data_IF_516646672215
#
_entry.id   IF_516646672215
#
_cell.length_a   1.000
_cell.length_b   1.000
_cell.length_c   1.000
_cell.angle_alpha   90.00
_cell.angle_beta   90.00
_cell.angle_gamma   90.00
#
_symmetry.space_group_name_H-M   'P 1'
#
loop_
_entity.id
_entity.type
_entity.pdbx_description
1 polymer ?
#
# COMPACT_ATOMS: atom_id res chain seq x y z
N UNK A 1 -42.75 12.78 -21.24
CA UNK A 1 -42.10 13.74 -22.01
C UNK A 1 -42.12 14.19 -23.32
N UNK A 2 -42.06 15.50 -23.01
CA UNK A 2 -42.15 16.26 -23.39
C UNK A 2 -41.16 16.67 -24.15
N UNK A 3 -40.74 16.43 -25.65
CA UNK A 3 -39.72 16.44 -26.81
C UNK A 3 -39.51 17.84 -26.56
N UNK A 4 -38.23 18.61 -26.94
CA UNK A 4 -37.44 19.84 -27.33
C UNK A 4 -38.84 20.39 -28.37
N UNK A 5 -39.79 20.70 -27.52
CA UNK A 5 -40.58 22.27 -28.28
C UNK A 5 -39.80 23.02 -29.31
N UNK A 6 -40.23 23.25 -30.48
CA UNK A 6 -39.74 24.32 -31.42
C UNK A 6 -39.70 25.48 -30.49
N UNK A 7 -39.02 26.56 -31.01
CA UNK A 7 -39.37 28.07 -29.93
C UNK A 7 -40.44 28.43 -31.37
N UNK A 8 -41.07 29.02 -29.96
CA UNK A 8 -42.57 29.87 -31.26
C UNK A 8 -42.26 30.89 -31.88
N UNK A 9 -41.88 31.15 -33.09
CA UNK A 9 -41.77 31.85 -34.03
C UNK A 9 -42.49 33.40 -33.84
N UNK A 10 -41.88 34.14 -33.05
CA UNK A 10 -42.66 35.15 -32.24
C UNK A 10 -41.76 36.47 -32.32
N UNK A 11 -41.99 37.72 -32.67
CA UNK A 11 -40.77 38.76 -32.72
C UNK A 11 -40.78 39.19 -31.09
N UNK A 12 -41.71 39.13 -30.04
CA UNK A 12 -41.50 39.61 -28.82
C UNK A 12 -42.57 39.14 -28.04
N UNK A 13 -42.17 39.05 -26.80
CA UNK A 13 -43.23 38.03 -26.01
C UNK A 13 -43.12 39.32 -24.64
N UNK A 14 -44.50 39.33 -23.88
CA UNK A 14 -44.73 40.19 -22.84
C UNK A 14 -45.12 39.80 -22.03
N UNK A 15 -44.86 39.78 -20.45
CA UNK A 15 -46.01 39.34 -19.67
C UNK A 15 -45.94 38.04 -18.80
N UNK A 16 -44.63 37.44 -19.48
CA UNK A 16 -43.66 36.39 -18.70
C UNK A 16 -43.52 36.49 -17.46
N UNK A 17 -44.26 35.55 -16.08
CA UNK A 17 -43.89 35.32 -14.85
C UNK A 17 -42.47 34.68 -15.07
N UNK A 18 -41.48 35.30 -13.93
CA UNK A 18 -40.62 34.39 -13.74
C UNK A 18 -40.55 32.90 -13.57
N UNK A 19 -39.86 32.29 -14.89
CA UNK A 19 -39.66 30.89 -14.54
C UNK A 19 -38.77 29.90 -14.07
N UNK A 20 -39.29 29.30 -12.73
CA UNK A 20 -38.15 28.37 -12.14
C UNK A 20 -38.37 27.18 -12.96
N UNK A 21 -37.37 26.95 -12.93
CA UNK A 21 -37.13 25.60 -13.72
C UNK A 21 -36.54 24.70 -13.09
N UNK A 22 -36.74 23.28 -12.32
CA UNK A 22 -35.85 22.63 -11.63
C UNK A 22 -35.96 21.59 -11.72
N UNK A 23 -34.57 21.06 -12.79
CA UNK A 23 -34.10 20.22 -13.26
C UNK A 23 -33.55 19.00 -12.46
N UNK A 24 -33.95 17.97 -12.96
CA UNK A 24 -33.18 16.76 -11.97
C UNK A 24 -31.59 17.00 -12.20
N UNK A 25 -30.94 17.24 -11.46
CA UNK A 25 -29.62 16.75 -11.75
C UNK A 25 -28.93 15.85 -12.21
N UNK A 26 -28.93 15.93 -13.84
CA UNK A 26 -27.87 14.87 -14.22
C UNK A 26 -26.59 14.24 -13.85
N UNK A 27 -26.36 13.14 -14.00
CA UNK A 27 -25.29 12.38 -13.86
C UNK A 27 -23.77 13.17 -14.18
N UNK A 28 -22.77 13.96 -12.98
CA UNK A 28 -22.12 14.37 -13.30
C UNK A 28 -21.17 13.38 -13.90
N UNK A 29 -20.58 14.06 -15.27
CA UNK A 29 -19.33 13.28 -15.53
C UNK A 29 -17.99 13.14 -15.28
N UNK A 30 -17.99 13.89 -14.17
CA UNK A 30 -17.14 13.86 -13.43
C UNK A 30 -16.55 12.43 -12.15
N UNK A 31 -16.05 11.52 -12.97
CA UNK A 31 -15.82 10.27 -12.31
C UNK A 31 -15.47 10.65 -10.49
N UNK A 32 -14.90 11.85 -10.15
CA UNK A 32 -15.07 11.43 -8.82
C UNK A 32 -16.56 12.00 -7.64
N UNK A 33 -17.33 12.59 -8.87
CA UNK A 33 -18.86 12.85 -7.83
C UNK A 33 -19.44 11.83 -8.27
N UNK A 34 -19.51 11.04 -7.01
CA UNK A 34 -20.59 9.83 -6.86
C UNK A 34 -21.62 9.70 -5.75
N UNK A 35 -22.80 9.22 -5.54
CA UNK A 35 -23.44 9.37 -4.49
C UNK A 35 -23.44 9.70 -3.24
N UNK A 36 -22.26 8.79 -3.11
CA UNK A 36 -21.83 8.89 -1.72
C UNK A 36 -20.88 10.27 -0.92
N UNK A 37 -20.77 10.53 -1.91
CA UNK A 37 -19.82 12.11 -1.78
C UNK A 37 -21.09 13.44 -1.63
N UNK A 38 -22.13 13.29 -2.70
CA UNK A 38 -22.66 14.33 -3.08
C UNK A 38 -23.78 14.73 -1.65
N UNK A 39 -23.68 12.75 -1.24
CA UNK A 39 -24.31 12.96 -0.22
C UNK A 39 -23.89 12.92 1.46
N UNK A 40 -22.66 13.03 1.29
CA UNK A 40 -21.68 13.08 2.69
C UNK A 40 -21.59 11.91 3.16
N UNK A 41 -22.41 10.98 2.67
CA UNK A 41 -22.47 9.35 3.00
C UNK A 41 -21.45 8.85 3.70
N UNK A 42 -20.29 9.27 2.61
CA UNK A 42 -18.81 8.85 1.96
C UNK A 42 -18.12 9.24 3.43
N UNK A 43 -18.35 10.78 3.67
CA UNK A 43 -17.33 10.96 4.89
C UNK A 43 -17.69 10.51 6.13
N UNK A 44 -19.27 9.80 6.34
CA UNK A 44 -19.75 9.12 7.68
C UNK A 44 -18.76 7.51 7.92
N UNK A 45 -18.66 6.95 6.16
CA UNK A 45 -17.98 5.56 5.87
C UNK A 45 -16.81 5.67 6.24
N UNK A 46 -15.87 6.95 5.90
CA UNK A 46 -14.56 7.06 5.95
C UNK A 46 -13.78 7.32 7.27
N UNK A 47 -15.41 7.70 8.27
CA UNK A 47 -14.77 8.01 10.09
C UNK A 47 -15.34 6.63 10.45
N UNK A 48 -15.94 5.87 10.04
CA UNK A 48 -16.55 4.81 10.46
C UNK A 48 -15.25 3.64 9.98
N UNK A 49 -15.24 2.96 8.76
CA UNK A 49 -14.05 2.33 8.23
C UNK A 49 -12.65 3.04 9.29
N UNK A 50 -12.48 3.58 9.95
CA UNK A 50 -10.72 4.35 9.96
C UNK A 50 -11.12 3.72 11.71
N UNK A 51 -12.04 4.26 12.47
CA UNK A 51 -12.23 3.98 13.63
C UNK A 51 -12.39 2.79 13.99
N UNK A 52 -13.60 1.89 13.35
CA UNK A 52 -13.80 0.26 14.00
C UNK A 52 -13.79 -0.69 13.00
N UNK A 53 -13.19 -0.43 11.53
CA UNK A 53 -12.72 -0.93 10.81
C UNK A 53 -11.83 -2.34 11.13
N UNK A 54 -12.04 -3.47 10.92
CA UNK A 54 -10.76 -4.92 11.38
C UNK A 54 -10.46 -4.41 9.86
N UNK A 55 -8.86 -4.47 9.58
CA UNK A 55 -8.20 -4.45 8.55
C UNK A 55 -7.90 -5.62 8.14
N UNK A 56 -7.65 -6.46 6.90
CA UNK A 56 -7.62 -7.61 6.57
C UNK A 56 -6.66 -7.11 5.32
N UNK A 57 -5.84 -8.16 5.66
CA UNK A 57 -4.50 -8.33 4.57
C UNK A 57 -5.01 -8.56 2.78
N UNK A 58 -4.83 -7.43 1.94
CA UNK A 58 -5.40 -7.60 0.91
C UNK A 58 -4.39 -8.51 0.17
N UNK A 59 -3.17 -9.59 0.71
CA UNK A 59 -2.75 -11.11 -0.28
C UNK A 59 -3.16 -11.79 0.03
N UNK A 60 -3.23 -12.03 1.82
CA UNK A 60 -3.52 -13.26 2.49
C UNK A 60 -4.90 -13.61 3.18
N UNK A 61 -5.23 -12.20 2.95
CA UNK A 61 -7.03 -12.30 4.05
C UNK A 61 -7.05 -12.15 5.30
N UNK A 62 -5.98 -12.44 5.91
CA UNK A 62 -5.73 -12.76 7.31
C UNK A 62 -6.25 -11.18 8.21
N UNK A 63 -6.57 -11.39 9.03
CA UNK A 63 -6.61 -9.85 10.15
C UNK A 63 -5.36 -8.89 10.44
N UNK A 64 -5.85 -8.12 10.43
CA UNK A 64 -4.19 -7.39 11.06
C UNK A 64 -4.73 -6.42 11.81
N UNK A 65 -3.87 -6.79 13.26
CA UNK A 65 -4.15 -5.98 14.43
C UNK A 65 -2.69 -5.22 14.99
N UNK A 66 -2.84 -4.47 15.61
CA UNK A 66 -2.08 -3.58 16.30
C UNK A 66 -1.66 -4.26 17.83
N UNK A 67 -0.69 -4.93 17.64
CA UNK A 67 -0.33 -5.38 19.60
C UNK A 67 0.51 -4.22 20.55
N UNK A 68 0.21 -4.52 21.39
CA UNK A 68 1.18 -3.69 22.27
C UNK A 68 2.03 -4.64 22.83
N UNK A 69 3.35 -3.81 23.44
CA UNK A 69 4.38 -4.99 23.95
C UNK A 69 3.82 -5.42 25.14
N UNK A 70 3.28 -5.28 25.86
CA UNK A 70 2.62 -6.47 27.31
C UNK A 70 1.28 -7.41 26.15
N UNK A 71 0.81 -6.96 25.36
CA UNK A 71 -0.20 -8.06 24.94
C UNK A 71 0.98 -9.21 24.00
N UNK A 72 2.09 -8.64 23.21
CA UNK A 72 2.98 -9.93 23.05
C UNK A 72 3.91 -10.48 23.70
N UNK A 73 4.46 -9.74 25.17
CA UNK A 73 4.56 -10.62 26.56
C UNK A 73 3.75 -11.44 26.81
N UNK A 74 2.77 -11.50 26.82
CA UNK A 74 1.44 -12.33 27.69
C UNK A 74 2.01 -13.33 26.41
N UNK A 75 1.34 -13.32 25.17
CA UNK A 75 1.34 -14.51 24.21
C UNK A 75 2.78 -14.91 23.72
N UNK A 76 4.18 -15.05 24.35
CA UNK A 76 5.36 -15.19 24.28
C UNK A 76 5.44 -16.05 25.36
N UNK A 77 5.28 -16.09 26.87
CA UNK A 77 4.51 -16.31 27.92
C UNK A 77 3.78 -17.69 27.78
N UNK A 78 2.87 -17.51 27.41
CA UNK A 78 1.86 -18.67 27.17
C UNK A 78 2.61 -19.64 26.10
N UNK A 79 3.69 -19.37 25.49
CA UNK A 79 4.29 -20.53 24.51
C UNK A 79 4.61 -21.62 25.61
N UNK A 80 4.90 -21.43 26.57
CA UNK A 80 5.44 -22.25 27.94
C UNK A 80 6.64 -22.34 28.16
N UNK A 81 6.63 -23.24 29.76
CA UNK A 81 7.44 -22.65 30.46
C UNK A 81 9.06 -23.60 30.21
N UNK A 82 10.02 -23.30 30.27
CA UNK A 82 11.20 -23.75 29.96
C UNK A 82 11.78 -23.72 28.71
N UNK A 83 10.93 -22.80 27.68
CA UNK A 83 11.04 -22.49 26.16
C UNK A 83 12.01 -21.82 25.74
N UNK A 84 13.35 -22.35 25.37
CA UNK A 84 13.87 -21.52 24.86
C UNK A 84 14.02 -20.45 24.06
N UNK A 85 13.99 -19.04 23.87
CA UNK A 85 13.69 -18.69 22.93
C UNK A 85 14.72 -17.54 22.44
N UNK A 86 14.65 -16.75 21.39
CA UNK A 86 15.37 -16.04 20.19
C UNK A 86 14.57 -14.68 20.45
N UNK A 87 15.16 -13.12 20.78
CA UNK A 87 14.19 -12.44 19.98
C UNK A 87 15.19 -11.82 19.24
N UNK A 88 14.88 -11.97 17.94
CA UNK A 88 15.13 -11.04 16.69
C UNK A 88 14.34 -9.66 16.12
N UNK A 89 15.58 -9.28 15.46
CA UNK A 89 15.19 -7.65 14.51
C UNK A 89 15.44 -7.76 13.52
N UNK A 90 13.97 -8.25 12.39
CA UNK A 90 14.21 -8.47 11.66
C UNK A 90 14.50 -6.84 10.51
N UNK A 91 16.13 -6.71 9.99
CA UNK A 91 16.60 -5.48 9.41
C UNK A 91 15.98 -5.70 8.07
N UNK A 92 16.14 -6.61 7.15
CA UNK A 92 16.11 -7.25 6.34
C UNK A 92 15.55 -7.76 5.92
N UNK A 93 14.34 -7.85 5.02
CA UNK A 93 13.55 -9.05 4.47
C UNK A 93 13.25 -8.91 3.49
N UNK A 94 14.00 -10.43 2.34
CA UNK A 94 13.66 -10.37 0.88
C UNK A 94 14.43 -9.68 0.05
N UNK A 95 15.25 -9.01 0.62
CA UNK A 95 15.82 -7.77 -0.46
C UNK A 95 17.27 -8.04 -1.38
N UNK A 96 17.49 -7.58 -2.11
CA UNK A 96 18.81 -8.13 -3.00
C UNK A 96 20.05 -7.32 -2.17
N UNK A 97 21.17 -7.51 -2.55
CA UNK A 97 22.45 -6.71 -2.26
C UNK A 97 23.24 -7.28 -1.14
N UNK A 98 24.60 -7.09 -0.94
CA UNK A 98 25.11 -7.48 0.05
C UNK A 98 25.18 -6.91 1.28
N UNK A 99 24.45 -5.98 1.52
CA UNK A 99 23.68 -5.29 2.57
C UNK A 99 25.35 -5.26 3.45
N UNK A 100 26.28 -4.92 3.36
CA UNK A 100 27.56 -4.93 4.67
C UNK A 100 27.08 -3.93 5.36
N UNK A 101 26.73 -2.62 4.82
CA UNK A 101 26.30 -1.19 5.97
C UNK A 101 25.54 -2.05 6.87
N UNK A 102 24.74 -2.56 6.61
CA UNK A 102 23.55 -3.04 7.46
C UNK A 102 24.35 -3.98 8.79
N UNK A 103 24.91 -4.97 8.17
CA UNK A 103 25.61 -5.77 8.98
C UNK A 103 26.86 -4.66 9.91
N UNK A 104 27.16 -3.87 9.63
CA UNK A 104 28.27 -2.97 10.38
C UNK A 104 27.24 -2.16 11.19
N UNK A 105 26.12 -1.64 10.59
CA UNK A 105 25.18 -0.98 11.39
C UNK A 105 24.61 -1.73 12.69
N UNK A 106 24.45 -2.79 12.80
CA UNK A 106 23.79 -4.36 13.88
C UNK A 106 25.01 -4.21 14.76
N UNK A 107 26.42 -4.41 14.13
CA UNK A 107 27.57 -4.14 14.94
C UNK A 107 27.41 -3.29 15.55
N UNK A 108 27.69 -1.79 15.20
CA UNK A 108 28.06 -0.52 16.19
C UNK A 108 26.71 -0.16 17.10
N UNK A 109 25.89 -0.94 16.80
CA UNK A 109 24.61 -0.96 17.77
C UNK A 109 25.21 -2.23 19.01
N UNK A 110 25.72 -2.54 18.91
CA UNK A 110 26.44 -4.01 20.27
C UNK A 110 26.32 -4.98 20.08
N UNK A 111 24.96 -5.34 18.69
CA UNK A 111 24.62 -6.75 18.40
C UNK A 111 25.88 -7.48 18.06
N UNK A 112 25.87 -8.68 18.32
CA UNK A 112 27.18 -9.92 18.63
C UNK A 112 26.56 -10.53 17.64
N UNK A 113 25.10 -10.84 17.50
CA UNK A 113 24.90 -11.94 16.28
C UNK A 113 23.65 -11.10 15.60
N UNK A 114 23.98 -12.22 14.57
CA UNK A 114 22.92 -11.61 13.63
C UNK A 114 22.62 -13.32 13.13
N UNK A 115 21.12 -13.61 12.55
CA UNK A 115 20.65 -14.32 11.73
C UNK A 115 20.35 -13.87 10.48
N UNK A 116 21.24 -14.78 9.31
CA UNK A 116 21.63 -14.62 7.96
C UNK A 116 20.61 -15.56 7.09
N UNK A 117 20.05 -15.46 6.44
CA UNK A 117 19.31 -16.55 5.79
C UNK A 117 18.50 -17.91 6.65
N UNK A 118 18.59 -17.67 7.48
CA UNK A 118 18.36 -18.73 8.96
C UNK A 118 19.49 -19.43 9.19
N UNK A 119 20.43 -19.03 9.42
CA UNK A 119 22.28 -19.05 9.55
C UNK A 119 22.41 -17.72 11.14
N UNK A 120 22.72 -18.40 11.87
CA UNK A 120 23.48 -17.65 13.18
C UNK A 120 24.68 -17.34 13.39
N UNK A 121 25.39 -16.19 12.73
CA UNK A 121 26.72 -15.74 12.83
C UNK A 121 27.54 -15.35 13.71
N UNK A 122 27.98 -15.05 14.15
CA UNK A 122 29.12 -13.88 15.30
C UNK A 122 29.65 -12.88 14.30
N UNK A 123 29.15 -11.68 14.58
CA UNK A 123 29.54 -10.64 13.91
C UNK A 123 30.79 -10.28 14.26
N UNK A 124 31.75 -10.34 15.07
CA UNK A 124 33.11 -9.79 15.56
C UNK A 124 34.01 -10.88 14.95
N UNK A 125 33.61 -12.61 14.80
CA UNK A 125 34.53 -13.08 14.37
C UNK A 125 34.97 -13.94 12.91
N UNK A 126 33.29 -13.50 11.69
CA UNK A 126 32.92 -14.29 10.91
C UNK A 126 32.77 -13.44 9.85
N UNK A 127 33.43 -13.37 8.70
CA UNK A 127 33.26 -11.77 7.41
C UNK A 127 31.48 -12.94 6.72
N UNK A 128 30.81 -11.81 6.49
CA UNK A 128 29.26 -12.31 6.33
C UNK A 128 29.85 -12.08 4.59
N UNK A 129 29.94 -12.74 3.64
CA UNK A 129 29.89 -12.36 2.43
C UNK A 129 28.43 -12.89 1.37
N UNK A 130 27.25 -12.32 1.32
CA UNK A 130 25.68 -12.19 0.71
C UNK A 130 26.62 -11.87 -0.92
N UNK A 131 25.20 -12.49 -1.67
CA UNK A 131 25.65 -12.80 -3.26
C UNK A 131 24.59 -11.23 -3.74
N UNK A 132 24.85 -9.92 -4.31
CA UNK A 132 24.10 -9.26 -4.43
C UNK A 132 23.03 -9.83 -5.19
N UNK A 133 23.13 -10.43 -6.10
CA UNK A 133 21.66 -11.12 -7.08
C UNK A 133 20.81 -11.70 -6.13
N UNK A 134 21.09 -12.21 -5.14
CA UNK A 134 19.92 -13.34 -4.19
C UNK A 134 19.27 -12.28 -3.21
N UNK A 135 17.74 -12.91 -2.73
CA UNK A 135 17.12 -12.20 -1.82
C UNK A 135 17.87 -12.83 -0.64
N UNK A 136 18.37 -12.15 0.58
CA UNK A 136 18.64 -12.14 1.72
C UNK A 136 17.63 -11.68 2.91
N UNK A 137 17.65 -12.49 4.01
CA UNK A 137 17.00 -11.95 5.42
C UNK A 137 17.86 -11.90 6.26
N UNK A 138 17.69 -10.32 7.26
CA UNK A 138 18.83 -10.26 8.00
C UNK A 138 17.78 -9.83 9.40
N UNK A 139 18.72 -10.84 10.47
CA UNK A 139 18.11 -10.54 11.67
C UNK A 139 18.82 -9.89 12.73
N UNK A 140 19.01 -9.25 13.61
CA UNK A 140 19.71 -8.89 14.53
C UNK A 140 19.69 -9.49 15.77
N UNK A 141 20.16 -9.94 16.49
CA UNK A 141 19.73 -11.64 17.47
C UNK A 141 20.08 -9.88 18.81
N UNK A 142 18.49 -9.95 19.56
CA UNK A 142 18.51 -8.89 20.43
C UNK A 142 19.11 -9.35 22.14
N UNK A 143 18.43 -10.62 22.13
CA UNK A 143 18.17 -11.40 23.13
C UNK A 143 18.10 -12.78 23.21
N UNK A 144 18.41 -14.11 24.32
CA UNK A 144 18.21 -15.21 24.12
C UNK A 144 18.05 -15.41 25.59
N UNK A 145 16.44 -15.99 25.93
CA UNK A 145 15.80 -16.12 27.24
C UNK A 145 15.24 -17.86 26.97
N UNK A 146 15.03 -18.27 28.56
CA UNK A 146 14.39 -19.22 28.52
C UNK A 146 13.30 -19.03 29.38
N UNK A 147 12.08 -18.79 28.95
CA UNK A 147 10.76 -18.53 29.43
C UNK A 147 10.37 -18.77 30.52
N UNK A 148 10.62 -18.80 31.86
CA UNK A 148 10.09 -18.89 32.96
C UNK A 148 9.68 -17.91 33.82
N UNK A 149 9.07 -17.97 35.68
CA UNK A 149 8.45 -16.89 36.27
C UNK A 149 9.62 -15.77 36.49
N UNK A 150 8.82 -14.41 36.31
CA UNK A 150 9.92 -13.08 36.22
C UNK A 150 10.42 -12.64 35.20
N UNK A 151 10.32 -13.57 33.99
CA UNK A 151 10.96 -13.00 32.84
C UNK A 151 10.37 -11.63 32.58
N UNK A 152 9.33 -11.34 32.17
CA UNK A 152 8.47 -10.48 31.93
C UNK A 152 9.19 -9.21 31.71
N UNK A 153 10.27 -8.51 32.03
CA UNK A 153 10.76 -7.14 32.58
C UNK A 153 11.40 -6.76 31.80
N UNK A 154 12.34 -8.24 31.75
CA UNK A 154 13.55 -8.41 30.70
C UNK A 154 13.24 -8.83 29.32
N UNK A 155 12.01 -9.66 29.32
CA UNK A 155 11.35 -9.77 28.00
C UNK A 155 10.80 -8.78 27.20
N UNK A 156 10.10 -7.73 28.19
CA UNK A 156 9.15 -6.71 27.63
C UNK A 156 10.66 -5.43 26.97
N UNK A 157 11.68 -5.44 27.94
CA UNK A 157 12.97 -4.16 27.21
C UNK A 157 13.45 -5.15 25.93
N UNK A 158 13.79 -6.21 26.10
CA UNK A 158 14.08 -6.96 24.72
C UNK A 158 13.62 -6.63 23.30
N UNK A 159 11.94 -6.52 23.73
CA UNK A 159 11.10 -6.35 22.63
C UNK A 159 10.83 -5.08 22.17
N UNK A 160 11.28 -4.11 22.73
CA UNK A 160 10.76 -2.66 22.65
C UNK A 160 12.57 -2.68 21.90
N UNK A 161 13.40 -2.61 22.04
CA UNK A 161 14.81 -3.05 21.58
C UNK A 161 14.61 -3.64 20.18
N UNK A 162 13.92 -4.89 19.96
CA UNK A 162 13.52 -5.43 19.18
C UNK A 162 13.38 -4.55 18.06
N UNK A 163 11.49 -4.03 18.33
CA UNK A 163 10.36 -3.48 17.86
C UNK A 163 11.42 -2.00 17.52
N UNK A 164 12.09 -1.58 17.97
CA UNK A 164 12.72 -0.38 17.82
C UNK A 164 13.56 -0.63 15.95
N UNK A 165 14.79 -1.51 16.14
CA UNK A 165 15.27 -2.06 15.21
C UNK A 165 14.72 -2.38 13.71
N UNK A 166 13.72 -3.50 14.41
CA UNK A 166 12.98 -3.70 13.01
C UNK A 166 11.89 -3.50 12.79
N UNK A 167 11.49 -1.71 12.99
CA UNK A 167 11.20 -0.63 12.61
C UNK A 167 8.88 -1.19 12.79
N UNK A 168 8.95 -1.75 14.04
CA UNK A 168 7.51 -2.16 14.62
C UNK A 168 7.29 -3.60 14.12
N UNK A 169 8.28 -4.78 14.17
CA UNK A 169 8.58 -5.67 13.99
C UNK A 169 9.65 -6.71 14.87
N UNK A 170 8.82 -7.87 15.11
CA UNK A 170 9.98 -8.95 15.99
C UNK A 170 9.67 -9.72 15.56
N UNK A 171 10.85 -10.79 15.57
CA UNK A 171 10.37 -12.30 15.53
C UNK A 171 10.67 -13.18 16.80
N UNK A 172 9.88 -13.87 17.40
CA UNK A 172 10.70 -15.03 17.89
C UNK A 172 10.68 -16.47 17.87
N UNK A 173 12.16 -16.48 17.75
CA UNK A 173 12.29 -17.76 17.01
C UNK A 173 12.55 -18.71 18.34
N UNK A 174 11.62 -19.94 18.55
CA UNK A 174 11.63 -21.34 19.41
C UNK A 174 12.72 -22.06 18.56
N UNK A 175 13.86 -22.05 19.80
CA UNK A 175 14.58 -22.77 19.00
C UNK A 175 14.32 -24.23 18.97
N UNK A 176 14.99 -25.06 17.63
CA UNK A 176 14.56 -26.35 17.37
C UNK A 176 12.92 -26.32 16.98
N UNK A 177 12.33 -25.45 16.74
CA UNK A 177 10.60 -25.26 16.13
C UNK A 177 10.40 -24.05 15.37
N UNK A 178 9.98 -23.52 15.66
CA UNK A 178 8.98 -22.83 14.55
C UNK A 178 9.91 -20.89 15.23
N UNK A 179 9.45 -20.04 14.03
CA UNK A 179 9.67 -18.56 14.32
C UNK A 179 8.05 -17.86 14.35
N UNK A 180 7.91 -17.10 15.09
CA UNK A 180 6.24 -16.15 15.19
C UNK A 180 7.01 -15.00 15.47
N UNK A 181 6.12 -14.11 14.03
CA UNK A 181 6.24 -12.87 13.64
C UNK A 181 5.37 -11.99 14.41
N UNK A 182 5.75 -11.36 15.15
CA UNK A 182 4.77 -9.93 15.93
C UNK A 182 5.12 -8.66 15.42
N UNK A 183 3.88 -8.00 15.19
CA UNK A 183 3.77 -6.46 15.03
C UNK A 183 3.46 -5.58 15.93
N UNK A 184 4.17 -4.46 16.37
CA UNK A 184 3.67 -2.93 16.71
C UNK A 184 2.62 -2.37 15.84
N UNK A 185 3.03 -2.29 15.02
CA UNK A 185 2.55 -1.83 13.92
C UNK A 185 1.05 -2.73 12.83
N UNK A 186 0.26 -1.97 12.33
CA UNK A 186 -0.76 -2.74 11.28
C UNK A 186 0.12 -3.41 10.13
N UNK A 187 0.94 -4.61 10.46
CA UNK A 187 1.68 -5.04 9.52
C UNK A 187 1.36 -6.65 9.53
N UNK A 188 1.25 -7.22 8.18
CA UNK A 188 0.43 -8.56 8.22
C UNK A 188 2.20 -9.49 8.62
N UNK A 189 2.02 -10.51 9.07
CA UNK A 189 2.89 -10.92 9.10
C UNK A 189 3.61 -12.26 8.60
N UNK A 190 2.48 -13.06 7.33
CA UNK A 190 2.92 -13.98 6.57
C UNK A 190 3.26 -12.85 5.18
N UNK A 191 2.59 -11.91 5.06
CA UNK A 191 3.33 -11.01 3.80
C UNK A 191 4.30 -10.18 3.65
N UNK A 192 4.38 -9.48 4.90
CA UNK A 192 5.12 -8.53 5.22
C UNK A 192 4.61 -6.90 4.79
N UNK A 193 3.13 -6.91 4.71
CA UNK A 193 3.09 -5.83 4.07
C UNK A 193 2.54 -4.77 5.19
N UNK A 194 3.29 -3.70 5.13
CA UNK A 194 2.68 -2.50 6.86
C UNK A 194 1.52 -1.54 5.82
N UNK A 195 0.55 -1.34 6.60
CA UNK A 195 -0.29 -0.78 6.50
C UNK A 195 -0.09 0.69 7.66
N UNK A 196 0.01 1.57 7.17
CA UNK A 196 0.12 3.01 8.45
C UNK A 196 -0.81 2.78 8.90
N UNK A 197 -1.15 3.82 10.67
CA UNK A 197 -2.43 4.12 10.87
C UNK A 197 -3.54 4.13 9.94
N UNK A 198 -4.73 3.81 10.79
CA UNK A 198 -5.68 4.11 9.56
C UNK A 198 -6.47 5.35 9.76
N UNK A 199 -5.96 6.14 9.22
CA UNK A 199 -6.60 7.73 9.18
C UNK A 199 -7.91 7.63 8.51
N UNK A 200 -8.98 8.60 8.44
CA UNK A 200 -10.46 8.78 7.14
C UNK A 200 -9.79 8.96 6.22
N UNK A 201 -8.98 9.68 6.05
CA UNK A 201 -7.91 10.51 4.90
C UNK A 201 -7.69 9.16 3.96
N UNK A 202 -6.88 8.28 4.39
CA UNK A 202 -6.53 6.79 3.36
C UNK A 202 -7.72 6.45 2.94
N UNK A 203 -9.19 6.47 3.46
CA UNK A 203 -10.18 6.16 2.80
C UNK A 203 -10.72 7.24 1.50
N UNK A 204 -10.07 7.77 1.24
CA UNK A 204 -10.16 8.78 0.22
C UNK A 204 -9.91 9.00 -0.68
N UNK A 205 -10.61 8.49 -1.93
CA UNK A 205 -9.73 8.23 -3.22
C UNK A 205 -9.24 9.53 -3.90
N UNK A 206 -9.67 10.76 -3.54
CA UNK A 206 -9.57 12.28 -3.69
C UNK A 206 -8.26 12.62 -2.59
N UNK A 207 -7.56 11.67 -1.84
CA UNK A 207 -6.70 11.91 -1.08
C UNK A 207 -5.17 11.62 -1.25
N UNK A 208 -4.30 12.14 -1.03
CA UNK A 208 -2.88 11.50 -2.22
C UNK A 208 -2.36 9.95 -1.30
N UNK A 209 -3.17 9.99 0.09
CA UNK A 209 -2.70 9.08 0.66
C UNK A 209 -3.85 7.99 0.09
N UNK A 210 -4.76 7.62 -0.25
CA UNK A 210 -6.24 6.94 -0.50
C UNK A 210 -6.28 6.57 -1.61
N UNK A 211 -5.67 7.75 -2.79
CA UNK A 211 -6.37 7.50 -4.50
C UNK A 211 -5.32 6.19 -4.84
N UNK A 212 -6.01 5.76 -5.87
CA UNK A 212 -5.00 4.77 -6.68
C UNK A 212 -3.97 5.41 -7.73
N UNK A 213 -2.88 4.86 -7.18
CA UNK A 213 -1.50 5.71 -7.61
C UNK A 213 -1.67 5.29 -9.50
N UNK A 214 -2.11 4.13 -9.85
CA UNK A 214 -2.42 3.90 -11.52
C UNK A 214 -3.55 5.07 -11.82
N UNK A 215 -4.63 5.33 -11.67
CA UNK A 215 -5.83 6.07 -12.28
C UNK A 215 -5.84 7.07 -11.38
N UNK A 216 -4.83 8.06 -10.24
CA UNK A 216 -5.55 8.95 -9.86
C UNK A 216 -6.66 9.47 -8.93
N UNK A 217 -7.20 7.81 -8.83
CA UNK A 217 -8.61 7.92 -7.80
C UNK A 217 -9.48 8.18 -9.09
N UNK A 218 -9.14 8.02 -9.89
CA UNK A 218 -10.62 8.35 -11.18
C UNK A 218 -11.10 6.73 -11.41
N UNK A 219 -10.77 5.98 -10.79
CA UNK A 219 -11.35 4.98 -11.20
C UNK A 219 -11.00 3.90 -12.63
N UNK A 220 -10.69 5.08 -13.73
CA UNK A 220 -10.56 4.93 -15.05
C UNK A 220 -9.46 5.02 -15.44
N UNK A 221 -8.41 4.65 -16.65
CA UNK A 221 -7.29 4.97 -16.92
C UNK A 221 -7.71 5.24 -18.54
N UNK A 222 -7.59 6.42 -19.07
CA UNK A 222 -7.86 6.53 -20.33
C UNK A 222 -5.99 6.35 -20.93
N UNK A 223 -6.11 5.45 -21.53
CA UNK A 223 -5.21 4.93 -22.28
C UNK A 223 -5.48 4.96 -23.85
N UNK A 224 -4.49 5.50 -24.84
CA UNK A 224 -4.20 6.03 -26.41
C UNK A 224 -4.57 4.27 -26.62
N UNK A 225 -5.58 3.75 -27.73
CA UNK A 225 -5.38 2.48 -28.44
C UNK A 225 -5.06 2.69 -29.80
N UNK A 226 -3.89 1.66 -30.04
CA UNK A 226 -3.35 1.74 -31.40
C UNK A 226 -4.37 1.22 -32.23
N UNK A 227 -5.42 0.43 -32.16
CA UNK A 227 -5.93 0.07 -32.83
C UNK A 227 -6.78 1.41 -33.87
N UNK A 228 -7.27 2.06 -32.64
CA UNK A 228 -8.51 3.04 -32.96
C UNK A 228 -7.54 4.20 -33.58
N UNK A 229 -6.31 4.29 -33.28
CA UNK A 229 -5.84 5.25 -33.84
C UNK A 229 -5.02 4.96 -35.53
N UNK A 230 -4.70 3.44 -35.60
CA UNK A 230 -4.51 2.75 -36.83
C UNK A 230 -5.35 1.88 -36.94
N UNK A 231 -6.75 1.98 -37.53
CA UNK A 231 -7.58 1.18 -37.71
C UNK A 231 -7.26 0.13 -38.95
N UNK A 232 -6.61 0.47 -39.53
CA UNK A 232 -6.39 -0.20 -41.34
C UNK A 232 -4.47 -0.14 -40.82
N UNK A 233 -4.19 -1.39 -40.55
CA UNK A 233 -2.21 -1.42 -40.28
C UNK A 233 -1.55 -1.30 -42.22
N UNK A 234 -2.75 -1.53 -42.96
CA UNK A 234 -2.43 -2.08 -44.57
C UNK A 234 -2.33 -0.73 -45.64
N UNK A 235 -3.11 0.46 -44.82
CA UNK A 235 -2.61 2.00 -45.34
C UNK A 235 -1.38 2.76 -44.57
N UNK A 236 -0.68 3.21 -46.01
CA UNK A 236 0.34 4.18 -45.50
C UNK A 236 -0.16 5.47 -44.98
N UNK A 237 1.00 6.35 -44.38
CA UNK A 237 0.75 7.50 -43.60
C UNK A 237 -0.08 8.08 -44.72
N UNK A 238 0.44 8.64 -45.77
CA UNK A 238 -0.08 9.30 -47.00
C UNK A 238 -1.34 8.77 -47.18
N UNK A 239 -2.05 7.59 -47.23
CA UNK A 239 -3.40 6.99 -47.68
C UNK A 239 -4.30 6.95 -46.55
N UNK A 240 -3.68 8.06 -44.97
CA UNK A 240 -4.82 7.81 -43.70
C UNK A 240 -4.47 7.18 -43.06
N UNK A 241 -3.88 6.52 -42.85
CA UNK A 241 -3.41 4.99 -41.65
C UNK A 241 -3.77 5.64 -40.46
N UNK A 242 -3.65 7.10 -39.96
CA UNK A 242 -3.82 7.88 -38.91
C UNK A 242 -4.90 8.28 -38.59
N UNK A 243 -6.31 7.79 -38.56
CA UNK A 243 -7.03 7.80 -38.40
C UNK A 243 -7.82 9.81 -37.66
N UNK A 244 -7.26 9.59 -36.59
CA UNK A 244 -6.83 10.77 -35.85
C UNK A 244 -7.28 11.87 -36.49
N UNK A 245 -6.29 11.91 -37.50
CA UNK A 245 -5.87 13.30 -38.47
C UNK A 245 -6.47 13.61 -39.65
N UNK A 246 -7.59 12.55 -39.38
CA UNK A 246 -8.75 12.98 -40.56
C UNK A 246 -8.40 12.31 -41.76
N UNK A 247 -9.56 12.11 -42.56
CA UNK A 247 -9.31 11.62 -44.38
C UNK A 247 -8.51 12.99 -44.86
N UNK A 248 -7.36 12.14 -45.47
CA UNK A 248 -6.94 13.19 -46.47
C UNK A 248 -6.32 14.58 -46.15
N UNK A 249 -5.65 14.54 -44.62
CA UNK A 249 -5.15 15.59 -44.64
C UNK A 249 -3.82 16.10 -44.16
N UNK A 250 -2.78 15.20 -44.94
CA UNK A 250 -1.49 15.51 -44.64
C UNK A 250 -1.22 16.29 -46.17
N UNK A 251 -1.64 17.24 -46.42
CA UNK A 251 -0.86 18.64 -47.23
C UNK A 251 -0.05 18.62 -47.18
N UNK A 252 1.23 19.25 -48.35
CA UNK A 252 2.89 19.92 -48.43
C UNK A 252 2.74 20.67 -47.44
N UNK A 253 1.75 21.47 -46.89
CA UNK A 253 2.04 22.73 -45.93
C UNK A 253 1.57 22.62 -44.51
N UNK A 254 1.23 21.01 -44.12
CA UNK A 254 1.02 20.95 -42.69
C UNK A 254 2.20 20.59 -41.65
N UNK A 255 2.19 21.25 -40.74
CA UNK A 255 3.09 21.21 -39.31
C UNK A 255 3.28 19.69 -39.33
N UNK A 256 2.14 19.08 -39.29
CA UNK A 256 2.98 17.58 -39.16
C UNK A 256 3.57 16.98 -40.05
N UNK A 257 4.10 17.52 -41.12
CA UNK A 257 4.95 16.95 -41.95
C UNK A 257 6.67 17.01 -42.20
N UNK A 258 6.75 18.16 -40.95
CA UNK A 258 8.07 18.50 -40.71
C UNK A 258 8.91 17.61 -39.80
#
# INVERSE_FOLDING_TARGET
FLGQMNKPDVDYIEGLSPAISIDQKTTSKNPRSTVGTITEIYDYLRLLYARIGIPHCPKCGKVISQQSVDQIVDQIIAIGDRTKIQVLAPVIRGKKGTHEKVLDSIKKNGYVRARVDGEIYELAEEEIKLEKTKKHNIEAVVDRLVIKEGIEGRLSDSLEAALKLGEGLVIINIIGDKDILFSENFACPDCGINIQEFEPRMFSFNAPFGKCEKCDGLGTLMEIDPDLVIPNKNLSVMEGAIATWGEGRLKDDSWTYA
#
